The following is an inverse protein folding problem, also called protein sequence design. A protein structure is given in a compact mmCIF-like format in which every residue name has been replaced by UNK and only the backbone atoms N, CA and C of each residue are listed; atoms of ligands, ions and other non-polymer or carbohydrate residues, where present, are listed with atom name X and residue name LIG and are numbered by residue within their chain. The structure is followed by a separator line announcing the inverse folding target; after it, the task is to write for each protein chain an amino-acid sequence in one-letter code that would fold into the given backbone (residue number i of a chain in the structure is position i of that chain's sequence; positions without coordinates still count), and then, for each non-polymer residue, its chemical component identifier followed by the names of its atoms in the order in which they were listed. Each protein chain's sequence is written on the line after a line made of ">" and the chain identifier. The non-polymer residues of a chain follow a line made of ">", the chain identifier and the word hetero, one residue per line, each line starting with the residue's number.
data_IF_731724548949
#
_entry.id   IF_731724548949
#
_cell.length_a   1.000
_cell.length_b   1.000
_cell.length_c   1.000
_cell.angle_alpha   90.00
_cell.angle_beta   90.00
_cell.angle_gamma   90.00
#
_symmetry.space_group_name_H-M   'P 1'
#
loop_
_entity.id
_entity.type
_entity.pdbx_description
1 polymer ?
#
# COMPACT_ATOMS: atom_id res chain seq x y z
N UNK A 1 -2.80 -1.68 -12.27
CA UNK A 1 -3.16 -2.56 -11.29
C UNK A 1 -1.51 -3.63 -10.57
N UNK A 2 -1.25 -3.08 -9.41
CA UNK A 2 -0.22 -3.70 -8.93
C UNK A 2 -0.18 -4.27 -7.37
N UNK A 3 0.55 -5.54 -6.78
CA UNK A 3 0.50 -5.71 -5.59
C UNK A 3 1.53 -5.37 -5.20
N UNK A 4 1.94 -4.99 -3.95
CA UNK A 4 3.09 -4.27 -2.92
C UNK A 4 3.09 -5.29 -1.32
N UNK A 5 4.03 -5.62 -1.41
CA UNK A 5 4.31 -6.85 -0.44
C UNK A 5 5.58 -6.47 0.65
N UNK A 6 5.81 -6.31 1.40
CA UNK A 6 7.13 -6.63 2.38
C UNK A 6 7.50 -7.34 3.39
N UNK A 7 8.37 -7.19 4.12
CA UNK A 7 8.53 -8.16 5.63
C UNK A 7 9.15 -6.81 6.23
N UNK A 8 7.63 -6.69 7.53
CA UNK A 8 7.63 -5.71 8.67
C UNK A 8 8.58 -6.43 9.96
N UNK A 9 9.81 -6.06 10.09
CA UNK A 9 10.84 -6.35 11.69
C UNK A 9 10.43 -5.26 12.38
N UNK A 10 10.38 -5.60 13.66
CA UNK A 10 9.89 -4.73 14.77
C UNK A 10 11.33 -3.84 15.26
N UNK A 11 10.80 -2.62 14.86
CA UNK A 11 11.98 -1.50 15.54
C UNK A 11 11.30 -0.66 16.90
N UNK A 12 10.55 -0.97 17.20
CA UNK A 12 9.69 -0.10 18.14
C UNK A 12 7.97 -0.18 18.40
N UNK A 13 7.62 -1.67 18.62
CA UNK A 13 6.12 -1.67 19.21
C UNK A 13 5.57 -2.04 17.90
N UNK A 14 5.63 -1.73 16.67
CA UNK A 14 4.62 -2.09 15.57
C UNK A 14 4.59 -3.21 15.21
N UNK A 15 3.96 -4.24 15.97
CA UNK A 15 3.53 -5.61 15.56
C UNK A 15 2.53 -5.83 14.54
N UNK A 16 2.56 -7.44 14.00
CA UNK A 16 1.69 -7.54 13.17
C UNK A 16 0.36 -7.48 13.39
N UNK A 17 0.11 -6.68 14.70
CA UNK A 17 -1.10 -6.07 14.89
C UNK A 17 -1.69 -4.59 14.39
N UNK A 18 -0.49 -3.93 13.86
CA UNK A 18 -0.52 -2.45 13.21
C UNK A 18 -0.73 -2.67 11.88
N UNK A 19 -2.15 -1.67 11.78
CA UNK A 19 -2.29 -2.06 10.18
C UNK A 19 -1.26 -0.76 9.79
N UNK A 20 -1.08 -1.48 8.59
CA UNK A 20 -0.88 -1.03 7.43
C UNK A 20 -1.86 -0.19 6.43
N UNK A 21 -2.09 1.34 6.25
CA UNK A 21 -3.04 1.71 5.62
C UNK A 21 -2.49 2.37 4.36
N UNK A 22 -3.31 2.25 2.91
CA UNK A 22 -2.73 2.68 1.66
C UNK A 22 -4.06 3.49 1.16
N UNK A 23 -3.92 4.71 0.76
CA UNK A 23 -4.82 5.29 0.09
C UNK A 23 -4.32 6.02 -1.27
N UNK A 24 -4.86 6.54 -2.47
CA UNK A 24 -4.62 7.68 -3.02
C UNK A 24 -5.15 8.97 -2.29
N UNK A 25 -3.98 10.21 -2.09
CA UNK A 25 -4.41 11.42 -1.96
C UNK A 25 -5.21 12.11 -2.77
N UNK A 26 -5.57 11.72 -3.72
CA UNK A 26 -6.74 12.10 -4.55
C UNK A 26 -7.75 11.37 -5.48
N UNK A 27 -8.65 11.69 -5.92
CA UNK A 27 -9.39 11.08 -6.96
C UNK A 27 -8.88 11.22 -8.52
N UNK A 28 -8.60 10.35 -9.06
CA UNK A 28 -8.21 9.91 -10.48
C UNK A 28 -8.51 8.62 -11.35
N UNK A 29 -8.25 9.55 -12.71
CA UNK A 29 -8.54 8.09 -13.37
C UNK A 29 -7.92 6.92 -12.96
N UNK A 30 -8.30 5.25 -13.22
CA UNK A 30 -7.60 4.43 -12.89
C UNK A 30 -6.68 4.63 -14.15
N UNK A 31 -5.57 3.58 -13.92
CA UNK A 31 -4.72 3.60 -15.00
C UNK A 31 -4.77 2.66 -16.41
N UNK A 32 -5.75 1.59 -16.22
CA UNK A 32 -6.63 1.07 -17.12
C UNK A 32 -7.86 1.76 -17.85
N UNK A 33 -7.54 2.95 -17.53
CA UNK A 33 -9.32 4.10 -18.39
C UNK A 33 -9.93 3.40 -18.21
N UNK A 34 -10.30 2.49 -17.10
CA UNK A 34 -11.55 1.85 -16.89
C UNK A 34 -12.46 2.08 -15.62
N UNK A 35 -12.07 3.28 -15.20
CA UNK A 35 -12.64 3.80 -14.14
C UNK A 35 -12.18 4.46 -13.37
N UNK A 36 -12.66 4.70 -12.03
CA UNK A 36 -12.42 6.07 -11.30
C UNK A 36 -11.22 5.51 -9.44
N UNK A 37 -10.44 5.99 -9.23
CA UNK A 37 -9.58 5.28 -7.86
C UNK A 37 -10.25 6.32 -7.11
N UNK A 38 -10.70 6.37 -6.43
CA UNK A 38 -11.27 6.83 -5.08
C UNK A 38 -10.07 6.73 -4.13
N UNK A 39 -10.90 7.66 -2.75
CA UNK A 39 -10.08 7.52 -1.72
C UNK A 39 -10.52 6.85 -0.75
N UNK A 40 -10.71 5.64 -0.70
CA UNK A 40 -10.88 4.59 -0.48
C UNK A 40 -9.71 4.40 0.71
N UNK A 41 -9.51 3.78 1.75
CA UNK A 41 -8.56 3.51 2.74
C UNK A 41 -8.47 1.74 2.43
N UNK A 42 -7.30 0.95 2.36
CA UNK A 42 -6.90 0.08 2.44
C UNK A 42 -6.14 -0.08 3.47
N UNK A 43 -6.86 -1.21 4.29
CA UNK A 43 -5.83 -1.62 5.35
C UNK A 43 -5.67 -3.05 5.30
N UNK A 44 -4.48 -3.29 5.76
CA UNK A 44 -3.58 -4.60 5.84
C UNK A 44 -2.96 -4.90 7.10
N UNK A 45 -2.95 -6.25 7.64
CA UNK A 45 -2.11 -6.75 8.50
C UNK A 45 -0.82 -7.26 8.06
N UNK A 46 0.06 -7.45 8.59
CA UNK A 46 1.27 -8.33 8.55
C UNK A 46 1.22 -9.78 9.28
N UNK A 47 1.25 -10.81 8.81
CA UNK A 47 0.95 -12.37 9.36
C UNK A 47 1.98 -12.70 9.36
N UNK A 48 3.41 -12.99 10.59
CA UNK A 48 4.64 -13.98 10.50
C UNK A 48 5.20 -12.80 9.83
N UNK A 49 4.94 -11.06 10.17
CA UNK A 49 5.97 -10.20 9.80
C UNK A 49 6.02 -10.03 8.47
N UNK A 50 5.04 -10.73 7.47
CA UNK A 50 4.83 -10.62 6.47
C UNK A 50 3.94 -9.51 5.57
N UNK A 51 3.23 -8.76 5.30
CA UNK A 51 2.03 -8.19 4.25
C UNK A 51 2.00 -8.26 3.14
N UNK A 52 1.17 -8.40 2.04
CA UNK A 52 0.59 -8.17 1.01
C UNK A 52 -0.73 -7.30 0.88
N UNK A 53 -0.29 -6.30 -0.17
CA UNK A 53 -2.19 -5.91 -0.38
C UNK A 53 -2.66 -6.71 -1.38
N UNK A 54 -3.93 -5.92 -1.36
CA UNK A 54 -5.00 -6.29 -2.82
C UNK A 54 -4.22 -5.55 -3.40
N UNK A 55 -4.67 -5.84 -4.89
CA UNK A 55 -4.29 -4.88 -6.60
C UNK A 55 -4.47 -3.50 -6.05
N UNK A 56 -4.06 -2.54 -6.42
CA UNK A 56 -4.22 -1.61 -6.05
C UNK A 56 -3.53 -0.58 -7.57
N UNK A 57 -4.29 0.61 -7.85
CA UNK A 57 -3.98 0.75 -9.08
C UNK A 57 -2.40 1.93 -9.06
N UNK A 58 -2.06 2.07 -10.18
CA UNK A 58 -0.57 2.47 -10.06
C UNK A 58 -0.69 4.14 -10.02
N UNK A 59 -0.57 4.79 -9.10
CA UNK A 59 0.15 6.31 -9.40
C UNK A 59 0.18 6.36 -7.99
N UNK A 60 0.15 7.82 -7.69
CA UNK A 60 0.66 8.52 -6.59
C UNK A 60 -0.09 7.92 -5.29
N UNK A 61 0.23 7.24 -4.32
CA UNK A 61 -0.27 6.82 -3.03
C UNK A 61 0.26 7.15 -1.50
N UNK A 62 -0.48 7.35 -0.73
CA UNK A 62 -0.11 7.58 1.08
C UNK A 62 0.10 6.06 1.40
N UNK A 63 1.14 5.37 2.26
CA UNK A 63 1.08 4.48 3.04
C UNK A 63 1.12 4.92 4.59
N UNK A 64 0.38 4.37 5.64
CA UNK A 64 0.38 5.03 7.13
C UNK A 64 0.93 3.72 8.09
N UNK A 65 1.77 3.99 8.87
CA UNK A 65 2.46 2.59 9.40
C UNK A 65 2.41 3.26 10.88
N UNK A 66 1.51 2.94 11.61
CA UNK A 66 0.73 3.14 13.20
C UNK A 66 0.50 4.70 13.33
N UNK A 67 1.24 5.69 13.31
CA UNK A 67 0.99 7.60 13.19
C UNK A 67 1.96 7.79 12.30
N UNK A 68 3.29 7.40 11.33
CA UNK A 68 3.87 7.80 10.78
C UNK A 68 3.18 7.67 9.12
N UNK A 69 3.34 8.86 8.16
CA UNK A 69 2.94 8.72 7.36
C UNK A 69 3.52 9.03 5.56
N UNK A 70 3.37 8.39 4.70
CA UNK A 70 5.16 8.24 3.43
C UNK A 70 4.53 8.67 1.91
N UNK A 71 4.54 9.23 1.81
CA UNK A 71 4.08 9.72 0.62
C UNK A 71 5.22 8.45 -0.60
N UNK A 72 4.38 7.63 -1.22
CA UNK A 72 4.96 6.47 -2.21
C UNK A 72 3.73 6.52 -3.32
N UNK A 73 5.15 6.20 -4.61
CA UNK A 73 4.37 5.88 -6.17
C UNK A 73 4.23 4.36 -6.49
N UNK A 74 2.86 3.60 -6.31
CA UNK A 74 2.57 2.57 -6.74
C UNK A 74 3.01 2.43 -8.49
N UNK A 75 4.45 1.64 -9.21
CA UNK A 75 4.45 1.79 -9.99
C UNK A 75 3.28 0.73 -10.79
N UNK A 76 3.33 1.29 -11.77
CA UNK A 76 2.87 -0.03 -12.93
C UNK A 76 3.24 -1.57 -13.13
N UNK A 77 3.33 -2.96 -12.57
CA UNK A 77 4.13 -3.85 -12.90
C UNK A 77 2.34 -4.87 -12.64
N UNK A 78 2.47 -5.56 -13.78
CA UNK A 78 2.26 -7.29 -13.74
C UNK A 78 2.49 -7.94 -12.15
N UNK A 79 3.43 -8.16 -11.96
CA UNK A 79 4.72 -8.86 -10.67
C UNK A 79 4.43 -8.13 -9.60
N UNK A 80 4.27 -8.76 -7.98
CA UNK A 80 4.36 -8.41 -7.30
C UNK A 80 5.69 -7.04 -6.79
N UNK A 81 5.89 -6.42 -6.33
CA UNK A 81 7.06 -5.36 -5.98
C UNK A 81 7.04 -5.26 -4.50
N UNK A 82 8.01 -4.93 -3.91
CA UNK A 82 9.06 -4.97 -2.34
C UNK A 82 8.28 -3.34 -2.28
N UNK A 83 7.23 -3.12 -1.30
CA UNK A 83 7.30 -1.70 -0.91
C UNK A 83 8.35 -0.66 -0.94
N UNK A 84 9.59 -0.77 -0.16
CA UNK A 84 10.88 -0.61 0.54
C UNK A 84 11.62 -1.00 -0.89
N UNK A 85 12.39 -0.63 -1.35
CA UNK A 85 14.23 -1.17 -1.73
C UNK A 85 14.56 -1.83 -0.50
#
# INVERSE_FOLDING_TARGET
>A
MTVLFDRVSDIAGATEHTPIVFWAPELRESDSGDGIVTLQHHSVYAENGEFTTPDMDAGPAVVQIGVRQYQITIPESPDPIRLWP
#
